data_IF_159642056768
#
_entry.id   IF_159642056768
#
_cell.length_a   1.000
_cell.length_b   1.000
_cell.length_c   1.000
_cell.angle_alpha   90.00
_cell.angle_beta   90.00
_cell.angle_gamma   90.00
#
_symmetry.space_group_name_H-M   'P 1'
#
loop_
_entity.id
_entity.type
_entity.pdbx_description
1 polymer ?
#
# COMPACT_ATOMS: atom_id res chain seq x y z
N UNK A 1 -30.61 -25.22 -19.53
CA UNK A 1 -29.33 -24.88 -19.84
C UNK A 1 -28.49 -24.22 -19.13
N UNK A 2 -27.77 -25.43 -18.07
CA UNK A 2 -26.34 -24.74 -17.21
C UNK A 2 -25.12 -24.27 -18.11
N UNK A 3 -25.29 -22.88 -17.89
CA UNK A 3 -23.90 -22.64 -18.27
C UNK A 3 -22.72 -23.29 -17.38
N UNK A 4 -21.84 -23.58 -17.44
CA UNK A 4 -20.71 -23.82 -17.05
C UNK A 4 -20.30 -23.20 -17.20
N UNK A 5 -19.38 -22.35 -16.54
CA UNK A 5 -18.64 -21.49 -16.71
C UNK A 5 -17.48 -22.36 -16.88
N UNK A 6 -16.24 -21.78 -17.92
CA UNK A 6 -15.00 -22.78 -18.00
C UNK A 6 -14.46 -22.39 -16.99
N UNK A 7 -13.86 -22.97 -15.96
CA UNK A 7 -12.98 -23.15 -14.97
C UNK A 7 -11.73 -21.71 -15.13
N UNK A 8 -11.44 -21.18 -14.97
CA UNK A 8 -10.73 -19.60 -14.74
C UNK A 8 -9.21 -20.77 -14.96
N UNK A 9 -8.48 -20.82 -15.93
CA UNK A 9 -7.30 -21.91 -16.09
C UNK A 9 -5.99 -20.45 -15.38
N UNK A 10 -5.55 -21.09 -14.76
CA UNK A 10 -4.31 -20.05 -14.16
C UNK A 10 -3.64 -20.40 -14.83
N UNK A 11 -3.38 -19.57 -16.63
CA UNK A 11 -2.34 -19.74 -17.25
C UNK A 11 -0.93 -19.30 -16.77
N UNK A 12 0.12 -20.59 -16.77
CA UNK A 12 1.75 -20.01 -16.44
C UNK A 12 2.00 -19.31 -17.54
N UNK A 13 1.57 -19.31 -18.92
CA UNK A 13 2.56 -18.84 -19.71
C UNK A 13 3.28 -17.21 -18.91
N UNK A 14 4.34 -17.10 -18.92
CA UNK A 14 4.95 -15.96 -18.63
C UNK A 14 5.73 -15.45 -19.50
N UNK A 15 4.69 -15.00 -20.96
CA UNK A 15 5.55 -14.45 -22.11
C UNK A 15 5.52 -13.26 -22.57
N UNK A 16 5.57 -12.19 -21.18
CA UNK A 16 5.63 -10.90 -20.96
C UNK A 16 7.08 -10.35 -20.97
N UNK A 17 7.84 -9.83 -20.97
CA UNK A 17 9.45 -9.26 -21.15
C UNK A 17 9.52 -8.77 -19.04
N UNK A 18 8.35 -8.72 -18.73
CA UNK A 18 8.07 -8.32 -16.98
C UNK A 18 8.07 -9.12 -16.59
N UNK A 19 7.77 -10.63 -16.86
CA UNK A 19 7.33 -11.49 -15.81
C UNK A 19 8.50 -11.89 -14.98
N UNK A 20 9.62 -11.89 -15.18
CA UNK A 20 11.01 -12.34 -14.34
C UNK A 20 11.06 -11.82 -13.07
N UNK A 21 10.52 -10.17 -13.14
CA UNK A 21 10.64 -9.28 -12.07
C UNK A 21 9.32 -9.56 -11.04
N UNK A 22 8.36 -10.20 -10.92
CA UNK A 22 7.25 -10.71 -9.90
C UNK A 22 7.35 -12.67 -10.05
N UNK A 23 7.68 -13.31 -11.40
CA UNK A 23 8.12 -14.68 -11.23
C UNK A 23 7.76 -15.38 -10.23
N UNK A 24 8.61 -14.92 -8.57
CA UNK A 24 8.58 -15.57 -7.61
C UNK A 24 7.56 -15.60 -6.74
N UNK A 25 7.12 -14.23 -6.73
CA UNK A 25 6.16 -13.93 -5.55
C UNK A 25 4.56 -14.42 -6.39
N UNK A 26 4.98 -14.82 -7.55
CA UNK A 26 3.47 -15.48 -8.23
C UNK A 26 3.55 -16.47 -7.47
N UNK A 27 5.10 -17.29 -8.35
CA UNK A 27 4.83 -18.91 -7.97
C UNK A 27 4.79 -19.35 -6.47
N UNK A 28 5.32 -18.02 -5.26
CA UNK A 28 5.27 -18.31 -4.10
C UNK A 28 3.92 -18.64 -3.67
N UNK A 29 2.79 -17.63 -3.88
CA UNK A 29 1.41 -17.28 -3.75
C UNK A 29 0.42 -18.39 -4.29
N UNK A 30 1.43 -18.56 -5.58
CA UNK A 30 0.23 -19.87 -6.35
C UNK A 30 0.73 -21.12 -5.79
N UNK A 31 1.83 -21.72 -5.32
CA UNK A 31 2.58 -22.75 -4.60
C UNK A 31 1.34 -23.07 -2.86
N UNK A 32 1.81 -22.05 -2.24
CA UNK A 32 0.97 -22.22 -1.17
C UNK A 32 -0.96 -22.10 -1.18
N UNK A 33 -1.18 -21.44 -2.29
CA UNK A 33 -2.72 -21.50 -2.77
C UNK A 33 -3.11 -23.08 -2.76
N UNK A 34 -1.97 -23.88 -3.68
CA UNK A 34 -2.57 -25.34 -4.23
C UNK A 34 -2.05 -26.25 -2.86
N UNK A 35 -1.28 -25.75 -2.12
CA UNK A 35 -0.42 -26.65 -1.28
C UNK A 35 -2.04 -27.15 0.53
N UNK A 36 -2.48 -25.60 0.17
CA UNK A 36 -3.71 -25.38 0.69
C UNK A 36 -5.17 -25.58 0.60
N UNK A 37 -4.93 -25.98 -0.24
CA UNK A 37 -6.36 -25.38 -1.62
C UNK A 37 -7.46 -24.18 -1.55
N UNK A 38 -6.59 -23.40 -1.68
CA UNK A 38 -7.10 -21.92 -1.42
C UNK A 38 -7.86 -21.49 -2.28
N UNK A 39 -9.28 -21.80 -2.64
CA UNK A 39 -9.56 -21.50 -4.49
C UNK A 39 -9.67 -20.03 -4.82
N UNK A 40 -9.89 -19.11 -3.83
CA UNK A 40 -10.47 -18.22 -3.91
C UNK A 40 -9.23 -17.07 -4.25
N UNK A 41 -8.03 -17.50 -3.49
CA UNK A 41 -7.02 -17.28 -3.45
C UNK A 41 -6.11 -17.43 -5.03
N UNK A 42 -6.48 -18.50 -5.87
CA UNK A 42 -6.09 -19.27 -6.98
C UNK A 42 -6.98 -18.26 -7.74
N UNK A 43 -8.39 -18.06 -7.82
CA UNK A 43 -9.06 -17.49 -8.93
C UNK A 43 -8.69 -16.38 -8.67
N UNK A 44 -8.21 -15.39 -7.43
CA UNK A 44 -8.04 -14.00 -7.43
C UNK A 44 -6.57 -13.87 -7.63
N UNK A 45 -6.02 -14.64 -7.75
CA UNK A 45 -4.48 -14.64 -8.61
C UNK A 45 -4.65 -14.57 -10.16
N UNK A 46 -5.37 -14.93 -10.42
CA UNK A 46 -5.47 -14.88 -11.76
C UNK A 46 -6.24 -13.81 -12.54
N UNK A 47 -7.12 -13.18 -12.10
CA UNK A 47 -7.66 -11.87 -12.06
C UNK A 47 -7.10 -10.80 -11.76
N UNK A 48 -5.63 -10.76 -11.12
CA UNK A 48 -5.11 -9.67 -10.50
C UNK A 48 -4.15 -9.92 -11.86
N UNK A 49 -3.49 -10.47 -12.29
CA UNK A 49 -2.52 -10.72 -13.21
C UNK A 49 -3.48 -10.06 -14.55
N UNK A 50 -4.52 -10.87 -15.09
CA UNK A 50 -4.80 -10.08 -16.02
C UNK A 50 -5.81 -8.82 -15.96
N UNK A 51 -5.88 -8.50 -14.80
CA UNK A 51 -6.56 -7.16 -14.58
C UNK A 51 -5.09 -5.78 -14.68
N UNK A 52 -4.06 -6.29 -14.37
CA UNK A 52 -2.87 -5.78 -13.87
C UNK A 52 -1.95 -5.67 -15.12
N UNK A 53 -2.36 -6.27 -16.46
CA UNK A 53 -1.39 -6.42 -17.33
C UNK A 53 -1.16 -5.16 -18.08
N UNK A 54 0.10 -4.68 -18.50
CA UNK A 54 0.36 -3.56 -18.94
C UNK A 54 0.37 -2.34 -18.00
N UNK A 55 0.14 -2.34 -16.64
CA UNK A 55 0.05 -1.57 -15.74
C UNK A 55 1.34 -1.30 -14.98
N UNK A 56 2.20 -0.29 -14.41
CA UNK A 56 3.24 -0.03 -14.13
C UNK A 56 3.18 0.60 -12.61
N UNK A 57 4.50 0.47 -12.14
CA UNK A 57 4.25 1.57 -10.61
C UNK A 57 5.30 2.55 -11.42
N UNK A 58 5.35 3.58 -10.31
CA UNK A 58 6.38 4.41 -10.62
C UNK A 58 7.83 4.34 -10.91
N UNK A 59 8.25 3.26 -10.33
CA UNK A 59 9.47 3.14 -10.35
C UNK A 59 9.52 2.06 -11.58
N UNK A 60 9.10 1.72 -12.24
CA UNK A 60 8.17 0.99 -13.92
C UNK A 60 8.46 -0.56 -13.56
N UNK A 61 8.07 -1.02 -12.55
CA UNK A 61 7.75 -1.85 -11.74
C UNK A 61 6.54 -2.57 -11.96
N UNK A 62 6.50 -3.97 -12.60
CA UNK A 62 5.05 -4.26 -13.25
C UNK A 62 3.70 -3.87 -12.13
N UNK A 63 3.12 -3.90 -11.82
CA UNK A 63 2.24 -3.41 -11.15
C UNK A 63 1.20 -4.69 -9.98
N UNK A 64 1.28 -5.57 -10.71
CA UNK A 64 0.55 -6.56 -10.19
C UNK A 64 2.25 -7.31 -9.27
N UNK A 65 3.51 -6.78 -9.12
CA UNK A 65 4.41 -7.00 -7.76
C UNK A 65 4.20 -6.53 -6.95
N UNK A 66 2.98 -5.23 -6.27
CA UNK A 66 2.52 -5.20 -5.54
C UNK A 66 1.34 -5.41 -4.35
N UNK A 67 0.52 -6.31 -5.33
CA UNK A 67 -0.57 -7.24 -4.60
C UNK A 67 0.01 -8.33 -4.40
N UNK A 68 0.70 -8.64 -5.05
CA UNK A 68 1.75 -10.19 -5.12
C UNK A 68 2.96 -9.78 -3.40
N UNK A 69 3.06 -8.62 -3.02
CA UNK A 69 4.09 -8.70 -2.14
C UNK A 69 3.05 -8.31 -0.75
N UNK A 70 2.40 -7.78 -1.10
CA UNK A 70 1.08 -7.54 -0.07
C UNK A 70 0.61 -9.41 0.68
N UNK A 71 -0.46 -9.99 -0.44
CA UNK A 71 -0.49 -11.04 -0.16
C UNK A 71 0.82 -11.95 0.32
N UNK A 72 2.21 -11.91 -0.26
CA UNK A 72 3.27 -12.94 0.39
C UNK A 72 3.55 -12.53 1.57
N UNK A 73 3.49 -11.14 2.06
CA UNK A 73 3.80 -11.05 3.07
C UNK A 73 2.59 -11.21 4.51
N UNK A 74 1.34 -11.37 4.07
CA UNK A 74 0.46 -11.57 5.24
C UNK A 74 0.58 -13.51 5.16
N UNK A 75 1.23 -14.08 4.31
CA UNK A 75 1.40 -16.07 4.13
C UNK A 75 2.68 -15.76 4.98
N UNK A 76 3.86 -14.84 4.99
CA UNK A 76 4.62 -15.28 5.77
C UNK A 76 4.41 -14.34 7.02
N UNK A 77 3.73 -14.24 7.54
CA UNK A 77 2.89 -13.99 8.97
C UNK A 77 2.07 -14.78 9.43
N UNK A 78 1.75 -15.54 8.68
CA UNK A 78 0.98 -17.10 8.84
C UNK A 78 -0.41 -17.22 8.48
N UNK A 79 -1.02 -16.23 7.84
CA UNK A 79 -2.46 -16.29 7.72
C UNK A 79 -2.45 -17.09 6.45
N UNK A 80 -3.46 -18.04 6.15
CA UNK A 80 -4.02 -18.88 5.54
C UNK A 80 -5.38 -18.98 5.17
N UNK A 81 -5.97 -18.14 5.91
CA UNK A 81 -7.17 -17.81 5.41
C UNK A 81 -7.58 -17.27 3.83
N UNK A 82 -7.90 -18.24 2.94
CA UNK A 82 -8.63 -17.91 1.68
C UNK A 82 -9.13 -16.47 1.24
N UNK A 83 -10.13 -16.50 1.67
CA UNK A 83 -10.77 -15.14 1.65
C UNK A 83 -9.87 -13.73 2.07
N UNK A 84 -9.06 -13.76 3.39
CA UNK A 84 -8.30 -12.85 2.92
C UNK A 84 -6.73 -12.84 2.00
N UNK A 85 -6.54 -13.45 2.08
CA UNK A 85 -5.70 -13.77 0.70
C UNK A 85 -6.22 -13.13 -1.15
N UNK A 86 -7.18 -13.77 -1.04
CA UNK A 86 -8.25 -13.59 -1.79
C UNK A 86 -8.01 -11.85 -2.70
N UNK A 87 -9.07 -11.75 -1.19
CA UNK A 87 -9.00 -10.13 -0.87
C UNK A 87 -7.65 -8.68 -0.84
N UNK A 88 -6.35 -9.37 -0.37
CA UNK A 88 -4.93 -9.14 -0.75
C UNK A 88 -4.30 -8.74 -2.09
N UNK A 89 -4.86 -10.10 -2.81
CA UNK A 89 -4.78 -9.94 -4.32
C UNK A 89 -5.59 -9.17 -4.99
N UNK A 90 -6.45 -8.91 -4.64
CA UNK A 90 -7.55 -7.62 -5.26
C UNK A 90 -7.70 -6.42 -4.33
N UNK A 91 -7.07 -6.08 -3.60
CA UNK A 91 -7.35 -4.86 -2.86
C UNK A 91 -6.89 -3.65 -3.42
N UNK A 92 -6.71 -3.13 -4.33
CA UNK A 92 -6.67 -2.40 -5.49
C UNK A 92 -7.33 -2.52 -6.82
N UNK A 93 -7.90 -3.20 -7.02
CA UNK A 93 -8.45 -3.69 -8.28
C UNK A 93 -9.65 -2.86 -8.68
N UNK A 94 -10.60 -2.28 -7.86
CA UNK A 94 -11.26 -1.34 -7.84
C UNK A 94 -10.94 0.09 -7.85
N UNK A 95 -9.90 0.25 -7.71
CA UNK A 95 -9.50 1.97 -7.69
C UNK A 95 -8.43 2.08 -8.93
N UNK A 96 -8.06 1.41 -9.26
CA UNK A 96 -6.98 1.44 -10.17
C UNK A 96 -7.11 0.36 -11.67
N UNK A 97 -8.48 0.13 -11.60
CA UNK A 97 -8.99 -1.27 -12.84
C UNK A 97 -10.20 -0.48 -13.25
N UNK A 98 -10.72 0.52 -13.13
CA UNK A 98 -12.21 1.01 -13.53
C UNK A 98 -12.55 0.67 -14.78
N UNK A 99 -11.88 1.16 -15.97
CA UNK A 99 -12.00 1.06 -17.17
C UNK A 99 -12.30 -0.22 -17.37
N UNK A 100 -12.07 -1.49 -16.78
CA UNK A 100 -11.61 -3.28 -16.74
C UNK A 100 -13.20 -3.40 -16.08
N UNK A 101 -13.44 -2.18 -15.25
CA UNK A 101 -14.46 -2.91 -14.47
C UNK A 101 -15.45 -1.83 -14.08
N UNK A 102 -16.54 -1.48 -15.06
CA UNK A 102 -17.34 -0.50 -15.47
C UNK A 102 -18.54 -0.56 -14.50
N UNK A 103 -18.96 -1.73 -13.89
CA UNK A 103 -19.93 -1.66 -12.54
C UNK A 103 -19.83 -2.01 -11.25
N UNK A 104 -18.32 -1.41 -11.14
CA UNK A 104 -17.72 -0.91 -9.49
C UNK A 104 -17.32 -2.19 -8.91
N UNK A 105 -16.77 -3.20 -10.21
CA UNK A 105 -16.14 -4.11 -9.64
C UNK A 105 -17.42 -5.59 -9.43
N UNK A 106 -18.22 -5.33 -9.76
CA UNK A 106 -19.35 -6.41 -9.45
C UNK A 106 -19.21 -7.62 -10.65
N UNK A 107 -18.84 -7.62 -11.41
CA UNK A 107 -17.68 -8.45 -12.68
C UNK A 107 -17.27 -9.32 -11.80
N UNK A 108 -16.46 -8.91 -10.77
CA UNK A 108 -15.97 -9.80 -10.10
C UNK A 108 -16.53 -10.90 -9.41
N UNK A 109 -17.87 -10.80 -8.95
CA UNK A 109 -18.80 -11.95 -8.65
C UNK A 109 -19.13 -13.19 -9.55
N UNK A 110 -19.63 -11.92 -10.64
CA UNK A 110 -20.56 -12.25 -11.85
C UNK A 110 -19.64 -12.95 -12.82
N UNK A 111 -18.64 -12.80 -13.02
CA UNK A 111 -17.89 -13.06 -14.31
C UNK A 111 -16.56 -14.13 -13.98
N UNK A 112 -15.94 -13.86 -12.39
CA UNK A 112 -14.71 -14.02 -12.43
C UNK A 112 -14.82 -15.62 -11.08
N UNK A 113 -15.88 -15.25 -10.80
CA UNK A 113 -16.71 -16.26 -9.48
C UNK A 113 -15.88 -16.00 -8.36
N UNK A 114 -15.87 -14.99 -7.97
CA UNK A 114 -15.39 -13.61 -6.57
C UNK A 114 -16.18 -14.13 -5.96
N UNK A 115 -15.58 -14.47 -4.50
CA UNK A 115 -16.86 -14.82 -3.15
C UNK A 115 -17.04 -13.21 -3.33
N UNK A 116 -18.31 -13.09 -2.61
CA UNK A 116 -19.26 -12.08 -2.16
C UNK A 116 -18.15 -11.35 -0.77
N UNK A 117 -18.02 -12.37 -0.05
CA UNK A 117 -17.16 -11.48 1.26
C UNK A 117 -15.78 -10.96 0.69
N UNK A 118 -15.14 -11.76 0.01
CA UNK A 118 -13.48 -11.20 -0.92
C UNK A 118 -13.77 -9.80 -1.50
N UNK A 119 -15.20 -9.56 -2.40
CA UNK A 119 -15.86 -8.19 -2.59
C UNK A 119 -15.96 -7.20 -1.52
N UNK A 120 -16.55 -7.52 -0.48
CA UNK A 120 -16.94 -6.50 0.57
C UNK A 120 -15.62 -6.74 0.99
N UNK A 121 -14.69 -7.22 1.44
CA UNK A 121 -13.57 -6.27 1.78
C UNK A 121 -12.85 -5.80 0.72
N UNK A 122 -12.79 -6.08 -0.44
CA UNK A 122 -12.22 -4.85 -1.44
C UNK A 122 -13.02 -3.70 -1.56
N UNK A 123 -14.13 -3.49 -1.17
CA UNK A 123 -14.66 -2.86 -1.53
C UNK A 123 -14.71 -1.55 -0.06
N UNK A 124 -14.77 -2.12 0.99
CA UNK A 124 -13.95 -2.16 2.08
C UNK A 124 -12.77 -1.14 2.93
N UNK A 125 -11.44 -1.46 1.78
CA UNK A 125 -10.39 -0.81 1.09
C UNK A 125 -10.03 0.00 0.36
N UNK A 126 -11.42 0.51 -0.49
CA UNK A 126 -11.30 1.41 -1.58
C UNK A 126 -11.57 2.75 -1.04
N UNK A 127 -10.78 3.49 -1.53
CA UNK A 127 -11.01 5.09 -1.39
C UNK A 127 -11.42 6.33 -2.15
N UNK A 128 -12.14 6.89 -2.27
CA UNK A 128 -11.43 8.16 -3.01
C UNK A 128 -10.44 8.62 -2.94
N UNK A 129 -9.87 9.78 -3.82
CA UNK A 129 -8.71 10.09 -3.52
C UNK A 129 -9.24 11.75 -3.12
N UNK A 130 -8.08 12.65 -2.52
CA UNK A 130 -8.40 13.67 -1.94
C UNK A 130 -9.79 13.78 -0.58
N UNK A 131 -9.46 12.91 0.24
CA UNK A 131 -10.55 12.57 1.14
C UNK A 131 -9.58 13.87 1.89
N UNK A 132 -10.24 14.04 2.73
CA UNK A 132 -10.35 15.41 4.45
C UNK A 132 -9.39 14.48 5.21
N UNK A 133 -9.00 15.19 6.31
CA UNK A 133 -8.79 14.10 7.95
C UNK A 133 -10.33 13.48 8.58
N UNK A 134 -11.31 14.08 8.54
CA UNK A 134 -12.65 14.10 9.31
C UNK A 134 -13.22 12.62 8.08
N UNK A 135 -13.00 12.20 6.82
CA UNK A 135 -13.27 11.30 6.00
C UNK A 135 -12.28 10.01 6.16
N UNK A 136 -11.50 10.49 6.39
CA UNK A 136 -9.98 9.36 6.60
C UNK A 136 -10.36 8.98 8.18
N UNK A 137 -11.05 9.65 8.73
CA UNK A 137 -11.38 9.14 9.96
C UNK A 137 -12.23 8.42 10.27
N UNK A 138 -13.03 8.30 9.66
CA UNK A 138 -14.45 7.90 8.70
C UNK A 138 -13.97 6.59 8.27
N UNK A 139 -13.39 6.36 7.25
CA UNK A 139 -12.58 5.39 6.43
C UNK A 139 -12.06 4.46 7.40
N UNK A 140 -11.13 4.72 8.18
CA UNK A 140 -10.47 3.63 9.02
C UNK A 140 -10.89 3.07 9.94
N UNK A 141 -11.77 4.13 10.76
CA UNK A 141 -12.75 3.57 11.76
C UNK A 141 -13.63 2.45 10.90
N UNK A 142 -14.34 2.22 9.88
CA UNK A 142 -15.02 1.11 9.34
C UNK A 142 -13.85 0.32 8.92
N UNK A 143 -12.41 0.57 8.45
CA UNK A 143 -11.91 -0.69 8.05
C UNK A 143 -11.71 -1.62 9.42
N UNK A 144 -11.35 -0.66 10.72
CA UNK A 144 -10.84 -1.26 11.97
C UNK A 144 -11.64 -2.40 12.55
N UNK A 145 -12.82 -2.59 11.92
CA UNK A 145 -14.01 -3.19 12.92
C UNK A 145 -14.53 -4.73 11.68
N UNK A 146 -13.23 -4.89 10.61
CA UNK A 146 -13.23 -5.87 10.14
C UNK A 146 -11.57 -6.35 10.02
N UNK A 147 -11.23 -7.59 10.75
CA UNK A 147 -9.56 -7.98 10.87
C UNK A 147 -9.09 -8.15 9.88
N UNK A 148 -9.62 -9.21 8.77
CA UNK A 148 -9.26 -9.02 7.06
C UNK A 148 -8.54 -8.01 6.61
N UNK A 149 -9.66 -7.42 6.68
CA UNK A 149 -9.71 -5.46 6.05
C UNK A 149 -8.37 -5.01 6.91
N UNK A 150 -8.21 -5.24 7.79
CA UNK A 150 -7.00 -4.32 8.65
C UNK A 150 -5.85 -4.96 8.68
N UNK A 151 -5.80 -6.26 8.31
CA UNK A 151 -4.70 -7.08 8.01
C UNK A 151 -4.03 -6.63 6.65
N UNK A 152 -5.27 -6.46 5.32
CA UNK A 152 -4.83 -6.36 4.56
C UNK A 152 -3.99 -4.44 4.26
N UNK A 153 -4.86 -3.58 5.27
CA UNK A 153 -4.29 -2.34 5.02
C UNK A 153 -3.10 -2.04 5.43
N UNK A 154 -2.60 -2.65 6.61
CA UNK A 154 -1.98 -3.05 7.28
C UNK A 154 -0.26 -3.31 7.00
N UNK A 155 -0.83 -4.53 5.54
CA UNK A 155 0.24 -5.35 4.59
C UNK A 155 0.83 -4.08 3.57
N UNK A 156 -0.35 -3.46 3.03
CA UNK A 156 -0.42 -2.65 2.10
C UNK A 156 0.49 -0.96 2.88
N UNK A 157 0.27 -1.10 3.85
CA UNK A 157 0.97 0.51 4.27
C UNK A 157 2.18 -0.11 4.51
N UNK A 158 2.74 -1.31 5.24
CA UNK A 158 3.91 -1.88 5.41
C UNK A 158 5.01 -1.91 4.06
N UNK A 159 4.47 -2.18 2.85
CA UNK A 159 4.76 -2.43 1.38
C UNK A 159 5.08 -1.22 0.73
N UNK A 160 4.22 -0.13 1.31
CA UNK A 160 4.21 1.18 0.21
C UNK A 160 5.34 1.73 1.26
N UNK A 161 5.43 1.76 2.80
CA UNK A 161 6.34 2.32 3.43
C UNK A 161 8.17 1.64 3.10
N UNK A 162 8.41 1.02 2.55
CA UNK A 162 9.50 0.32 2.19
C UNK A 162 10.10 1.31 0.80
N UNK A 163 9.35 2.14 -0.06
CA UNK A 163 9.24 3.17 -1.11
C UNK A 163 9.28 4.76 -0.82
N UNK A 164 9.42 4.68 0.56
CA UNK A 164 9.09 6.55 0.48
C UNK A 164 10.12 7.34 0.04
N UNK A 165 11.35 6.69 -0.19
CA UNK A 165 11.85 7.74 -0.90
C UNK A 165 12.50 8.25 -2.10
N UNK A 166 10.84 7.47 -2.96
CA UNK A 166 10.72 8.37 -4.14
C UNK A 166 9.31 8.75 -4.19
N UNK A 167 8.34 9.68 -2.84
CA UNK A 167 7.71 10.50 -2.88
C UNK A 167 8.51 12.22 -2.78
N UNK A 168 7.69 12.76 -3.59
CA UNK A 168 7.90 14.25 -3.14
C UNK A 168 7.82 14.63 -1.88
N UNK A 169 8.47 15.66 -1.50
CA UNK A 169 8.38 16.20 0.18
C UNK A 169 7.03 16.21 0.91
N UNK A 170 5.78 17.07 0.01
CA UNK A 170 4.74 17.17 0.93
C UNK A 170 3.93 15.80 0.61
N UNK A 171 4.15 14.96 -0.32
CA UNK A 171 3.24 13.63 -0.44
C UNK A 171 3.94 12.75 1.33
N UNK A 172 5.38 13.09 1.26
CA UNK A 172 6.02 12.07 1.99
C UNK A 172 5.83 12.68 3.54
N UNK A 173 5.27 14.05 3.88
CA UNK A 173 4.61 14.31 4.90
C UNK A 173 3.34 14.26 5.30
N UNK A 174 2.45 14.65 4.49
CA UNK A 174 1.39 13.83 4.51
C UNK A 174 1.22 12.10 4.39
N UNK A 175 2.06 11.20 3.89
CA UNK A 175 2.09 9.45 4.18
C UNK A 175 2.61 9.54 5.93
N UNK A 176 3.40 10.74 6.16
CA UNK A 176 3.89 10.00 7.85
C UNK A 176 2.71 10.36 8.49
N UNK A 177 1.85 11.61 8.36
CA UNK A 177 1.12 11.84 9.11
C UNK A 177 0.21 11.05 9.39
N UNK A 178 -0.45 10.34 7.71
CA UNK A 178 -1.51 9.51 7.87
C UNK A 178 -1.12 8.50 8.46
N UNK A 179 -0.20 8.02 8.81
CA UNK A 179 0.03 6.45 9.17
C UNK A 179 0.24 7.24 10.63
N UNK A 180 0.84 7.83 11.39
CA UNK A 180 0.69 8.40 12.84
C UNK A 180 -0.77 8.11 13.11
N UNK A 181 -1.81 9.32 12.53
CA UNK A 181 -3.24 9.59 13.20
C UNK A 181 -3.94 8.32 12.99
N UNK A 182 -3.77 7.79 11.96
CA UNK A 182 -4.87 6.54 11.61
C UNK A 182 -4.34 5.32 11.42
N UNK A 183 -3.39 4.45 11.12
CA UNK A 183 -2.78 3.50 10.59
C UNK A 183 -2.18 2.37 12.41
N UNK A 184 -1.40 3.33 12.90
CA UNK A 184 -0.33 3.37 14.19
C UNK A 184 -1.90 2.93 14.88
N UNK A 185 -2.44 4.03 15.07
CA UNK A 185 -3.99 3.57 16.33
C UNK A 185 -5.04 2.48 15.42
N UNK A 186 -4.96 2.26 14.16
CA UNK A 186 -6.13 1.34 13.53
C UNK A 186 -5.18 -0.46 14.03
N UNK A 187 -3.92 -0.26 13.59
CA UNK A 187 -2.96 -1.11 14.21
C UNK A 187 -3.27 -1.73 15.89
N UNK A 188 -3.18 -0.94 16.98
CA UNK A 188 -3.22 -0.52 18.40
C UNK A 188 -4.41 -1.65 18.62
N UNK A 189 -5.73 -0.74 17.78
CA UNK A 189 -7.01 -1.27 18.11
C UNK A 189 -7.13 -2.70 17.69
N UNK A 190 -6.37 -3.36 16.42
CA UNK A 190 -6.85 -4.67 16.00
C UNK A 190 -5.84 -5.76 16.93
N UNK A 191 -4.84 -5.24 17.22
CA UNK A 191 -3.62 -6.17 18.04
C UNK A 191 -4.60 -6.40 19.77
N UNK A 192 -5.73 -5.92 19.86
CA UNK A 192 -6.72 -5.80 21.57
C UNK A 192 -7.73 -6.55 21.23
N UNK A 193 -8.55 -6.23 19.55
CA UNK A 193 -9.97 -6.80 19.79
C UNK A 193 -9.84 -7.58 18.27
N UNK A 194 -8.47 -8.62 17.86
CA UNK A 194 -8.61 -9.68 17.32
C UNK A 194 -7.04 -10.79 18.04
N UNK A 195 -7.67 -11.33 19.41
CA UNK A 195 -6.50 -11.49 20.02
C UNK A 195 -6.08 -12.75 19.22
N UNK A 196 -6.23 -13.48 17.96
CA UNK A 196 -5.99 -14.93 16.92
C UNK A 196 -4.90 -14.47 16.48
N UNK A 197 -5.13 -13.20 15.83
CA UNK A 197 -4.07 -12.47 15.17
C UNK A 197 -3.18 -10.95 15.64
N UNK A 198 -3.21 -10.79 16.97
CA UNK A 198 -2.49 -10.56 17.74
C UNK A 198 -1.18 -10.24 17.63
N UNK A 199 -0.37 -10.92 16.96
CA UNK A 199 1.14 -11.78 16.35
C UNK A 199 1.54 -10.39 15.34
N UNK A 200 0.40 -10.76 14.03
CA UNK A 200 0.46 -10.76 12.72
C UNK A 200 0.58 -8.80 12.76
N UNK A 201 -0.58 -8.27 13.98
CA UNK A 201 -1.32 -6.88 14.02
C UNK A 201 0.07 -6.05 14.63
N UNK A 202 1.05 -6.66 16.01
CA UNK A 202 2.35 -6.63 16.49
C UNK A 202 3.36 -6.16 15.43
N UNK A 203 3.53 -7.46 14.62
CA UNK A 203 4.93 -7.13 14.12
C UNK A 203 4.73 -6.33 12.71
N UNK A 204 3.01 -5.67 12.25
CA UNK A 204 3.50 -5.22 10.83
C UNK A 204 3.34 -3.67 11.53
N UNK A 205 2.53 -3.22 12.75
CA UNK A 205 2.68 -1.99 13.76
C UNK A 205 4.24 -1.70 13.44
N UNK A 206 5.08 -2.61 14.27
CA UNK A 206 6.38 -2.44 14.49
C UNK A 206 7.12 -2.02 13.59
N UNK A 207 7.14 -2.77 12.41
CA UNK A 207 7.89 -2.06 11.22
C UNK A 207 7.49 -1.00 10.58
N UNK A 208 5.85 -0.87 10.52
CA UNK A 208 5.52 0.35 9.99
C UNK A 208 6.10 1.62 10.88
N UNK A 209 5.77 1.30 11.98
CA UNK A 209 6.66 2.47 13.17
C UNK A 209 7.94 2.93 12.48
N UNK A 210 9.21 1.34 12.62
CA UNK A 210 10.45 1.98 12.67
C UNK A 210 10.25 2.28 10.92
N UNK A 211 9.84 2.15 10.30
CA UNK A 211 9.85 2.87 8.93
C UNK A 211 9.75 4.35 9.07
N UNK A 212 8.65 4.48 9.03
CA UNK A 212 7.81 5.88 9.08
C UNK A 212 9.03 7.19 10.22
N UNK A 213 9.01 6.18 11.69
CA UNK A 213 9.96 6.87 12.19
C UNK A 213 11.16 7.54 11.43
N UNK A 214 11.85 6.24 11.00
CA UNK A 214 13.38 6.72 10.75
C UNK A 214 13.16 7.64 9.55
N UNK A 215 12.18 7.72 8.36
CA UNK A 215 11.89 8.71 7.26
C UNK A 215 11.45 9.83 7.51
N UNK A 216 10.79 10.20 9.33
CA UNK A 216 10.52 11.54 9.53
C UNK A 216 11.65 12.27 10.04
N UNK A 217 13.03 11.39 10.54
CA UNK A 217 14.13 12.03 11.06
C UNK A 217 14.88 12.61 10.07
N UNK A 218 14.86 11.45 9.02
CA UNK A 218 15.39 12.41 7.53
C UNK A 218 14.68 13.68 7.12
N UNK A 219 13.44 13.57 6.99
CA UNK A 219 12.46 14.68 6.72
C UNK A 219 13.06 15.62 7.32
N UNK A 220 13.34 15.87 8.55
CA UNK A 220 13.70 16.62 10.17
C UNK A 220 15.41 17.41 9.65
N UNK A 221 15.87 16.29 9.31
CA UNK A 221 17.02 16.63 9.00
C UNK A 221 17.57 17.37 7.73
N UNK A 222 16.74 16.95 6.69
CA UNK A 222 16.72 17.83 5.13
C UNK A 222 16.10 19.32 5.68
N UNK A 223 15.14 19.08 6.36
CA UNK A 223 14.07 20.77 6.44
C UNK A 223 15.46 21.15 7.08
N UNK A 224 16.03 20.78 8.39
CA UNK A 224 16.85 22.00 9.05
C UNK A 224 18.28 22.57 8.22
N UNK A 225 18.84 21.30 7.17
CA UNK A 225 19.67 21.90 6.52
C UNK A 225 19.87 23.29 5.02
N UNK A 226 18.20 22.91 4.87
CA UNK A 226 17.44 23.86 3.80
C UNK A 226 17.44 24.98 4.00
N UNK A 227 16.91 25.12 5.63
CA UNK A 227 16.52 26.51 6.86
C UNK A 227 18.00 26.92 6.89
N UNK A 228 19.05 25.99 7.47
CA UNK A 228 20.42 26.68 7.16
C UNK A 228 20.90 26.99 6.56
N UNK A 229 20.88 26.63 5.20
CA UNK A 229 21.49 27.16 3.78
C UNK A 229 20.77 28.56 3.42
N UNK A 230 19.37 28.49 3.80
CA UNK A 230 18.38 29.48 3.47
C UNK A 230 19.08 31.20 4.05
N UNK A 231 19.43 30.75 5.39
CA UNK A 231 19.55 31.69 6.12
C UNK A 231 21.48 32.01 5.85
N UNK A 232 21.99 31.25 5.02
CA UNK A 232 23.34 31.24 4.56
C UNK A 232 23.09 32.31 3.09
N UNK A 233 22.32 31.83 2.45
CA UNK A 233 22.31 32.66 1.59
C UNK A 233 21.94 34.29 1.86
N UNK A 234 21.10 34.01 2.63
CA UNK A 234 20.42 35.81 3.00
C UNK A 234 21.86 36.15 3.60
N UNK A 235 22.01 35.76 4.39
CA UNK A 235 23.69 36.94 5.03
C UNK A 235 24.13 36.79 3.96
N UNK A 236 24.64 36.58 2.89
CA UNK A 236 25.48 36.79 1.62
C UNK A 236 24.94 37.91 0.60
N UNK A 237 23.73 37.86 0.87
CA UNK A 237 22.56 38.87 -0.15
C UNK A 237 22.60 40.39 0.61
N UNK A 238 22.62 39.73 2.06
CA UNK A 238 22.86 41.24 2.87
C UNK A 238 23.38 42.38 1.96
N UNK A 239 22.98 43.93 2.17
CA UNK A 239 23.72 44.79 1.63
C UNK A 239 24.96 45.06 2.24
N UNK A 240 26.26 45.08 2.16
CA UNK A 240 27.33 45.55 3.00
C UNK A 240 27.00 46.94 3.56
N UNK A 241 27.49 47.34 5.22
CA UNK A 241 26.84 48.16 6.15
C UNK A 241 28.04 48.81 5.02
N UNK A 242 27.66 50.23 5.14
CA UNK A 242 28.10 51.93 4.27
C UNK A 242 29.58 51.44 5.00
N UNK A 243 31.12 51.76 4.20
CA UNK A 243 32.17 51.47 5.00
C UNK A 243 32.00 53.10 5.85
N UNK A 244 32.49 52.44 7.13
CA UNK A 244 32.89 53.58 8.17
C UNK A 244 33.96 54.66 7.81
N UNK A 245 33.27 56.07 7.26
CA UNK A 245 34.14 57.42 6.97
C UNK A 245 35.29 57.47 8.20
N UNK A 246 36.23 57.80 7.20
CA UNK A 246 37.68 58.19 7.99
C UNK A 246 37.03 59.27 8.84
N UNK A 247 37.51 58.70 10.91
CA UNK A 247 37.48 59.92 11.74
C UNK A 247 38.27 60.93 11.29
N UNK A 248 37.99 62.01 10.75
CA UNK A 248 38.70 63.20 11.03
C UNK A 248 39.47 63.28 11.84
N UNK A 249 41.09 63.37 11.62
CA UNK A 249 42.05 63.63 12.54
C UNK A 249 42.29 65.43 12.83
N UNK A 250 41.47 65.77 13.92
CA UNK A 250 42.23 67.20 14.32
C UNK A 250 43.24 66.78 15.21
#
# INVERSE_FOLDING_TARGET
>A
MSNQKEPIVINDDFTDDDSSKYIKSFMFVKGFAVALDLQQTLIALAVARKMHCGQTRKDGTPYISHPLKVCSTLINYGIKDDITLAAALLHDIVEDCKDKLPFGGKELITEYGIDPEVYRIILLLSKDSGLSDYELSVYFNEIKKDYRATAIKLADRFHNSQTLYAFKHDKLLKYIRETEMFILPMASYAKYHYPWWTNIFSILKTNIYSLNHSMQIIVDMYDKQIDDLNRQISELRAPMPPAREPADKE
#
